data_IF_580936973452
#
_entry.id   IF_580936973452
#
_cell.length_a   1.000
_cell.length_b   1.000
_cell.length_c   1.000
_cell.angle_alpha   90.00
_cell.angle_beta   90.00
_cell.angle_gamma   90.00
#
_symmetry.space_group_name_H-M   'P 1'
#
loop_
_entity.id
_entity.type
_entity.pdbx_description
1 polymer ?
#
# COMPACT_ATOMS: atom_id res chain seq x y z
N UNK A 1 -21.22 -22.80 2.05
CA UNK A 1 -19.79 -22.55 2.94
C UNK A 1 -18.22 -22.53 2.55
N UNK A 2 -18.35 -21.95 1.72
CA UNK A 2 -16.24 -22.01 1.07
C UNK A 2 -16.16 -20.65 0.41
N UNK A 3 -17.01 -19.88 0.15
CA UNK A 3 -16.34 -18.58 -0.61
C UNK A 3 -15.50 -17.80 0.62
N UNK A 4 -15.38 -17.95 1.81
CA UNK A 4 -14.29 -17.29 2.99
C UNK A 4 -13.32 -17.90 3.19
N UNK A 5 -13.56 -19.37 3.02
CA UNK A 5 -12.47 -20.28 2.70
C UNK A 5 -11.39 -19.64 1.43
N UNK A 6 -11.84 -19.48 0.38
CA UNK A 6 -11.66 -19.88 -1.54
C UNK A 6 -10.99 -17.87 -1.08
N UNK A 7 -11.42 -17.11 -0.45
CA UNK A 7 -11.12 -16.11 -0.33
C UNK A 7 -9.40 -15.78 0.56
N UNK A 8 -9.75 -16.60 1.46
CA UNK A 8 -8.56 -16.31 2.55
C UNK A 8 -7.05 -17.01 1.67
N UNK A 9 -7.76 -18.41 0.97
CA UNK A 9 -6.80 -19.29 0.29
C UNK A 9 -6.18 -18.09 -1.03
N UNK A 10 -6.90 -17.52 -1.72
CA UNK A 10 -6.66 -16.30 -3.06
C UNK A 10 -5.64 -15.51 -2.25
N UNK A 11 -6.29 -15.11 -0.94
CA UNK A 11 -5.38 -13.62 -0.57
C UNK A 11 -3.59 -14.32 -0.27
N UNK A 12 -3.83 -15.48 0.58
CA UNK A 12 -2.68 -15.94 1.18
C UNK A 12 -1.72 -16.23 -0.37
N UNK A 13 -2.28 -16.77 -0.93
CA UNK A 13 -1.50 -16.69 -2.88
C UNK A 13 -0.82 -15.79 -3.15
N UNK A 14 -1.80 -14.67 -3.20
CA UNK A 14 -0.96 -13.56 -3.38
C UNK A 14 -0.12 -12.85 -2.56
N UNK A 15 -0.38 -13.15 -1.64
CA UNK A 15 0.83 -12.25 -0.71
C UNK A 15 2.10 -13.12 -0.96
N UNK A 16 2.04 -14.64 -1.03
CA UNK A 16 3.19 -15.53 -1.05
C UNK A 16 3.87 -15.56 -2.42
N UNK A 17 3.27 -15.05 -3.16
CA UNK A 17 3.72 -14.53 -4.92
C UNK A 17 4.44 -13.07 -4.41
N UNK A 18 3.64 -12.30 -3.90
CA UNK A 18 4.23 -10.65 -3.67
C UNK A 18 5.36 -11.06 -2.72
N UNK A 19 5.71 -11.63 -1.94
CA UNK A 19 7.27 -11.75 -0.82
C UNK A 19 8.18 -12.50 -2.29
N UNK A 20 7.74 -13.56 -3.03
CA UNK A 20 8.73 -14.18 -3.95
C UNK A 20 9.57 -13.64 -4.97
N UNK A 21 8.30 -12.36 -5.61
CA UNK A 21 8.80 -11.09 -6.66
C UNK A 21 9.73 -10.11 -5.61
N UNK A 22 8.88 -9.56 -4.71
CA UNK A 22 9.95 -8.60 -3.73
C UNK A 22 11.40 -9.28 -3.90
N UNK A 23 11.56 -10.28 -3.29
CA UNK A 23 13.50 -10.92 -2.90
C UNK A 23 13.64 -10.67 -4.07
N UNK A 24 13.37 -11.00 -5.34
CA UNK A 24 13.88 -10.70 -6.89
C UNK A 24 14.25 -9.75 -7.58
N UNK A 25 13.44 -8.69 -6.85
CA UNK A 25 13.32 -7.28 -7.68
C UNK A 25 14.04 -6.28 -6.38
N UNK A 26 14.42 -7.08 -5.25
CA UNK A 26 15.44 -6.01 -4.64
C UNK A 26 15.24 -4.35 -3.96
N UNK A 27 13.39 -4.33 -3.79
CA UNK A 27 12.70 -3.61 -3.78
C UNK A 27 12.96 -3.21 -1.94
N UNK A 28 13.58 -3.78 -1.24
CA UNK A 28 13.66 -3.74 0.07
C UNK A 28 15.06 -2.57 0.61
N UNK A 29 15.59 -2.31 -0.98
CA UNK A 29 16.67 -1.32 -0.92
C UNK A 29 16.29 0.29 -1.16
N UNK A 30 15.10 -0.06 -2.42
CA UNK A 30 14.32 1.35 -2.42
C UNK A 30 13.45 2.09 -1.54
N UNK A 31 13.87 3.17 -1.00
CA UNK A 31 13.28 3.59 0.41
C UNK A 31 11.27 4.61 -0.27
N UNK A 32 11.72 4.24 -2.11
CA UNK A 32 10.33 4.73 -2.20
C UNK A 32 9.42 3.48 -2.52
N UNK A 33 9.37 2.75 -2.55
CA UNK A 33 8.80 1.32 -3.21
C UNK A 33 7.79 1.03 -2.24
N UNK A 34 7.85 1.25 -0.69
CA UNK A 34 6.32 1.44 0.17
C UNK A 34 5.96 2.54 -0.32
N UNK A 35 6.11 3.19 -0.18
CA UNK A 35 4.84 4.80 -0.43
C UNK A 35 4.58 4.71 -1.92
N UNK A 36 5.43 4.47 -2.99
CA UNK A 36 4.73 4.10 -4.28
C UNK A 36 3.83 3.27 -4.03
N UNK A 37 3.50 2.10 -3.74
CA UNK A 37 3.04 0.87 -3.52
C UNK A 37 1.64 1.53 -2.82
N UNK A 38 1.91 2.08 -1.40
CA UNK A 38 0.83 2.46 -0.52
C UNK A 38 0.21 3.82 -1.38
N UNK A 39 0.80 4.48 -2.29
CA UNK A 39 -0.05 5.86 -2.97
C UNK A 39 -0.99 4.62 -4.57
N UNK A 40 -0.30 3.80 -4.99
CA UNK A 40 -1.21 3.00 -6.11
C UNK A 40 -2.24 2.39 -5.08
N UNK A 41 -2.06 2.24 -4.13
CA UNK A 41 -3.41 1.58 -3.44
C UNK A 41 -4.59 2.83 -2.64
N UNK A 42 -4.12 3.78 -2.70
CA UNK A 42 -4.73 5.39 -2.04
C UNK A 42 -5.67 5.31 -3.59
N UNK A 43 -4.65 5.63 -4.36
CA UNK A 43 -5.30 5.42 -5.99
C UNK A 43 -6.58 4.62 -6.57
N UNK A 44 -6.15 3.80 -5.95
CA UNK A 44 -7.09 2.14 -6.10
C UNK A 44 -8.30 3.11 -5.33
N UNK A 45 -8.24 3.31 -3.97
CA UNK A 45 -9.55 3.72 -3.01
C UNK A 45 -10.64 5.22 -3.70
N UNK A 46 -9.92 5.68 -4.52
CA UNK A 46 -10.33 7.19 -5.30
C UNK A 46 -11.70 7.70 -4.64
N UNK A 47 -12.52 7.64 -4.54
CA UNK A 47 -13.78 8.64 -3.83
C UNK A 47 -14.27 8.30 -2.40
N UNK A 48 -13.42 6.71 -1.91
CA UNK A 48 -13.74 6.62 -0.43
C UNK A 48 -12.62 7.26 0.36
N UNK A 49 -11.42 8.20 -0.36
CA UNK A 49 -10.74 8.68 0.69
C UNK A 49 -11.74 9.89 0.88
N UNK A 50 -11.43 10.67 1.90
CA UNK A 50 -11.98 11.92 2.56
C UNK A 50 -11.63 13.38 2.02
N UNK A 51 -11.65 13.97 2.57
CA UNK A 51 -10.62 15.02 1.44
C UNK A 51 -9.13 15.92 2.03
N UNK A 52 -9.20 15.29 3.57
CA UNK A 52 -7.87 15.13 4.15
C UNK A 52 -7.33 14.17 3.60
N UNK A 53 -7.39 12.82 3.53
CA UNK A 53 -6.89 11.77 2.82
C UNK A 53 -6.37 12.00 1.47
N UNK A 54 -7.26 12.61 0.96
CA UNK A 54 -6.82 13.12 -0.92
C UNK A 54 -5.58 14.24 -0.26
N UNK A 55 -5.84 15.32 0.36
CA UNK A 55 -5.04 15.86 0.16
C UNK A 55 -3.24 15.36 0.97
N UNK A 56 -3.16 14.53 1.55
CA UNK A 56 -2.29 13.92 2.22
C UNK A 56 -1.66 12.88 1.25
N UNK A 57 -2.58 12.10 0.25
CA UNK A 57 -1.90 11.39 -0.68
C UNK A 57 -1.15 12.63 -1.69
N UNK A 58 -1.98 13.47 -2.13
CA UNK A 58 -1.17 14.27 -3.13
C UNK A 58 -0.36 15.38 -2.79
N UNK A 59 0.26 15.65 -1.35
CA UNK A 59 1.20 16.07 -1.17
C UNK A 59 2.52 14.84 -0.72
N UNK A 60 1.82 13.31 -0.77
CA UNK A 60 2.83 12.43 -0.98
C UNK A 60 3.51 12.35 -1.88
N UNK A 61 2.53 12.59 -3.22
CA UNK A 61 3.25 11.93 -4.61
C UNK A 61 3.72 13.77 -4.98
N UNK A 62 3.50 14.92 -4.53
CA UNK A 62 4.35 15.94 -4.87
C UNK A 62 5.58 15.66 -4.45
N UNK A 63 5.65 14.99 -2.73
CA UNK A 63 7.15 14.88 -2.41
C UNK A 63 8.04 13.78 -3.49
N UNK A 64 7.46 12.76 -3.62
CA UNK A 64 8.43 11.63 -4.44
C UNK A 64 8.28 11.83 -5.57
N UNK A 65 7.39 12.58 -6.43
CA UNK A 65 7.98 13.27 -7.72
C UNK A 65 8.88 14.45 -8.21
N UNK A 66 8.19 15.83 -7.34
CA UNK A 66 9.21 16.61 -6.89
C UNK A 66 10.11 17.18 -5.79
N UNK A 67 10.34 16.42 -5.08
CA UNK A 67 10.99 16.41 -3.74
C UNK A 67 10.38 17.51 -2.97
N UNK A 68 9.49 18.08 -3.48
CA UNK A 68 8.76 18.95 -2.14
C UNK A 68 8.28 18.20 -1.28
N UNK A 69 9.15 19.17 0.25
CA UNK A 69 9.73 18.58 1.61
C UNK A 69 7.84 19.18 2.53
N UNK A 70 7.12 20.14 2.03
CA UNK A 70 6.82 21.36 2.82
C UNK A 70 5.50 20.62 3.04
N UNK A 71 4.81 20.07 1.61
CA UNK A 71 3.29 19.16 1.71
C UNK A 71 3.54 18.40 2.58
N UNK A 72 4.44 17.45 2.60
CA UNK A 72 4.33 16.12 3.01
C UNK A 72 4.73 16.01 4.84
N UNK A 73 5.58 17.07 4.96
CA UNK A 73 5.63 17.46 6.52
C UNK A 73 4.98 18.04 7.18
N UNK A 74 3.60 18.87 6.68
CA UNK A 74 2.57 19.06 7.28
C UNK A 74 1.73 18.12 7.74
N UNK A 75 1.44 17.38 6.57
CA UNK A 75 0.24 16.01 6.41
C UNK A 75 1.32 15.01 7.54
N UNK A 76 2.13 14.33 7.43
CA UNK A 76 3.38 13.84 8.37
C UNK A 76 3.03 14.12 9.85
N UNK A 77 3.17 15.50 10.41
CA UNK A 77 2.47 15.60 11.63
C UNK A 77 1.47 15.83 12.09
N UNK A 78 0.43 15.92 11.02
CA UNK A 78 -1.83 15.69 11.20
C UNK A 78 -1.42 14.10 11.45
N UNK A 79 -0.59 13.57 10.46
CA UNK A 79 -1.10 11.83 10.90
C UNK A 79 -0.41 11.49 11.80
N UNK A 80 0.93 11.95 12.26
CA UNK A 80 1.34 11.70 13.64
C UNK A 80 1.04 11.90 15.45
N UNK A 81 0.38 13.08 14.55
CA UNK A 81 -0.39 13.51 15.85
C UNK A 81 -2.29 12.58 16.38
N UNK A 82 -2.49 12.39 14.88
CA UNK A 82 -3.73 11.37 14.84
C UNK A 82 -3.46 10.30 15.53
N UNK A 83 -1.99 9.67 15.06
CA UNK A 83 -2.08 8.58 15.72
C UNK A 83 -1.28 8.52 17.30
N UNK A 84 -0.85 9.63 17.95
CA UNK A 84 -0.94 9.95 19.29
C UNK A 84 -2.13 9.65 19.94
N UNK A 85 -3.47 10.62 19.13
CA UNK A 85 -4.37 10.64 19.62
C UNK A 85 -5.67 9.27 19.73
N UNK A 86 -5.27 8.70 18.92
CA UNK A 86 -6.04 7.69 18.74
C UNK A 86 -5.30 6.57 19.59
N UNK A 87 -4.30 6.42 20.39
CA UNK A 87 -4.05 5.79 20.86
C UNK A 87 -3.00 4.52 19.95
N UNK A 88 -2.66 4.89 18.86
CA UNK A 88 -1.86 4.00 17.82
C UNK A 88 -3.17 3.13 17.31
N UNK A 89 -3.96 3.76 17.17
CA UNK A 89 -5.34 2.81 16.06
C UNK A 89 -5.58 3.53 14.86
N UNK A 90 -4.81 3.92 13.90
CA UNK A 90 -5.33 4.48 12.44
C UNK A 90 -6.28 3.25 12.04
N UNK A 91 -7.39 3.70 11.31
CA UNK A 91 -8.07 3.15 10.30
C UNK A 91 -7.06 2.23 9.08
N UNK A 92 -7.65 1.14 8.28
CA UNK A 92 -6.76 0.75 7.79
C UNK A 92 -6.77 1.81 6.20
N UNK A 93 -7.80 2.76 6.08
CA UNK A 93 -7.27 3.83 5.07
C UNK A 93 -6.28 4.72 5.03
N UNK A 94 -6.42 5.37 6.42
CA UNK A 94 -5.01 6.16 7.27
C UNK A 94 -3.49 5.57 7.24
N UNK A 95 -3.76 3.74 7.99
CA UNK A 95 -2.46 3.23 7.54
C UNK A 95 -1.93 3.52 6.24
N UNK A 96 -2.71 3.18 5.17
CA UNK A 96 -2.03 3.27 3.56
C UNK A 96 -1.90 4.80 3.29
N UNK A 97 -2.72 5.90 3.62
CA UNK A 97 -2.42 7.27 4.06
C UNK A 97 -0.76 7.65 4.32
N UNK A 98 -0.90 6.94 5.62
CA UNK A 98 0.66 7.47 6.55
C UNK A 98 1.89 6.57 5.63
N UNK A 99 1.74 5.73 5.10
CA UNK A 99 2.77 4.56 4.68
C UNK A 99 2.99 5.09 3.21
N UNK A 100 2.27 6.13 2.34
CA UNK A 100 2.74 7.06 1.54
C UNK A 100 3.69 8.10 2.10
N UNK A 101 3.25 8.65 3.03
CA UNK A 101 3.83 10.02 3.78
C UNK A 101 5.49 9.63 4.34
N UNK A 102 5.90 9.01 5.12
CA UNK A 102 7.08 8.12 5.57
C UNK A 102 8.17 7.41 5.02
N UNK A 103 9.42 8.49 5.18
CA UNK A 103 10.79 7.41 4.97
C UNK A 103 10.62 6.66 5.09
N UNK A 104 10.39 5.27 4.38
CA UNK A 104 10.49 3.80 4.90
C UNK A 104 12.07 3.41 4.25
N UNK A 105 12.49 2.23 5.33
CA UNK A 105 13.61 1.40 4.60
C UNK A 105 13.65 1.18 3.19
N UNK A 106 12.38 0.61 2.87
CA UNK A 106 12.21 -0.12 1.43
C UNK A 106 10.67 -0.85 1.55
N UNK A 107 10.42 -1.35 0.25
CA UNK A 107 9.22 -2.63 0.05
C UNK A 107 9.91 -4.00 0.65
N UNK A 108 9.92 -4.14 2.02
CA UNK A 108 10.34 -6.19 2.55
C UNK A 108 8.72 -6.48 2.21
N UNK A 109 8.77 -8.27 2.18
CA UNK A 109 7.86 -9.23 2.06
C UNK A 109 6.48 -9.03 3.25
N UNK A 110 6.79 -8.31 4.54
CA UNK A 110 6.05 -7.88 5.14
C UNK A 110 5.31 -6.76 4.97
N UNK A 111 5.88 -5.99 4.87
CA UNK A 111 5.65 -4.81 4.78
C UNK A 111 4.95 -4.88 3.04
N UNK A 112 4.67 -5.57 2.37
CA UNK A 112 3.88 -5.86 0.88
C UNK A 112 2.69 -6.61 1.91
N UNK A 113 2.73 -7.82 2.26
CA UNK A 113 2.42 -8.20 3.09
C UNK A 113 1.10 -7.12 4.10
N UNK A 114 1.88 -6.38 4.75
CA UNK A 114 0.80 -5.17 5.05
C UNK A 114 0.22 -4.18 4.59
N UNK A 115 0.44 -4.18 3.49
CA UNK A 115 -0.66 -3.13 2.92
C UNK A 115 -1.38 -3.97 1.81
N UNK A 116 -1.24 -5.12 1.81
CA UNK A 116 -1.79 -5.59 0.96
C UNK A 116 -3.07 -6.30 2.00
N UNK A 117 -3.13 -6.37 3.21
CA UNK A 117 -3.97 -6.52 4.32
C UNK A 117 -4.44 -5.18 4.20
N UNK A 118 -3.97 -4.03 4.87
CA UNK A 118 -4.54 -2.77 4.93
C UNK A 118 -5.66 -2.60 3.86
N UNK A 119 -5.06 -3.02 2.43
CA UNK A 119 -6.28 -2.58 1.22
C UNK A 119 -7.42 -3.03 1.31
N UNK A 120 -7.39 -4.31 1.58
CA UNK A 120 -8.55 -4.98 1.91
C UNK A 120 -9.41 -4.97 2.63
N UNK A 121 -8.82 -4.16 4.15
CA UNK A 121 -9.41 -4.36 5.07
C UNK A 121 -9.96 -2.11 5.02
N UNK A 122 -9.79 -1.74 3.76
CA UNK A 122 -9.96 -0.51 3.32
C UNK A 122 -11.12 -0.37 2.55
N UNK A 123 -11.53 -2.04 1.91
CA UNK A 123 -12.57 -2.35 1.64
C UNK A 123 -12.14 -2.79 0.20
N UNK A 124 -10.86 -2.21 -0.29
CA UNK A 124 -10.68 -3.18 -2.04
C UNK A 124 -10.78 -4.45 -2.15
N UNK A 125 -11.17 -4.80 -3.59
CA UNK A 125 -11.32 -6.36 -3.72
C UNK A 125 -10.24 -7.00 -3.85
N UNK A 126 -10.17 -8.17 -3.67
CA UNK A 126 -9.01 -8.81 -4.28
C UNK A 126 -8.47 -9.04 -5.31
N UNK A 127 -9.10 -8.52 -6.45
CA UNK A 127 -8.82 -7.99 -7.73
C UNK A 127 -8.68 -6.70 -7.70
N UNK A 128 -8.77 -6.01 -7.29
CA UNK A 128 -8.22 -4.44 -7.13
C UNK A 128 -7.24 -4.39 -6.72
N UNK A 129 -6.65 -5.36 -5.82
CA UNK A 129 -5.23 -5.47 -5.10
C UNK A 129 -4.27 -6.12 -6.30
N UNK A 130 -4.73 -7.12 -6.83
CA UNK A 130 -4.26 -7.79 -7.49
C UNK A 130 -3.51 -6.65 -9.06
N UNK A 131 -4.58 -5.77 -9.45
CA UNK A 131 -4.18 -4.50 -10.50
C UNK A 131 -3.61 -4.00 -10.20
N UNK A 132 -3.22 -3.34 -8.80
CA UNK A 132 -2.12 -2.77 -8.39
C UNK A 132 -0.87 -3.63 -8.44
N UNK A 133 -1.13 -4.67 -7.66
CA UNK A 133 0.37 -5.37 -7.55
C UNK A 133 1.17 -5.73 -9.05
N UNK A 134 -0.24 -5.80 -9.83
CA UNK A 134 0.55 -5.80 -11.42
C UNK A 134 1.10 -5.12 -12.20
N UNK A 135 0.49 -3.63 -11.46
CA UNK A 135 0.95 -2.41 -11.92
C UNK A 135 2.21 -1.68 -11.19
N UNK A 136 2.49 -1.73 -10.47
CA UNK A 136 3.46 -1.17 -9.37
C UNK A 136 4.60 -1.88 -8.92
N UNK A 137 4.31 -3.71 -8.68
CA UNK A 137 5.32 -4.27 -8.55
C UNK A 137 6.03 -4.89 -9.39
N UNK A 138 7.50 -4.67 -10.08
CA UNK A 138 7.92 -5.14 -11.28
C UNK A 138 8.31 -7.07 -10.83
N UNK A 139 8.31 -7.57 -12.35
CA UNK A 139 7.84 -8.92 -12.06
C UNK A 139 6.72 -9.74 -11.12
N UNK A 140 5.52 -9.11 -10.79
CA UNK A 140 4.94 -9.74 -10.27
C UNK A 140 3.45 -9.96 -11.49
N UNK A 141 3.36 -9.57 -12.17
CA UNK A 141 2.11 -9.73 -13.71
C UNK A 141 2.86 -11.00 -14.15
N UNK A 142 4.24 -10.73 -14.39
CA UNK A 142 4.70 -11.98 -15.00
C UNK A 142 4.67 -13.40 -14.24
N UNK A 143 4.53 -13.41 -13.14
CA UNK A 143 4.82 -14.20 -12.09
C UNK A 143 3.69 -14.62 -11.75
N UNK A 144 2.84 -13.80 -11.60
CA UNK A 144 0.89 -14.16 -11.88
C UNK A 144 0.76 -14.92 -13.15
N UNK A 145 1.00 -14.66 -14.43
CA UNK A 145 0.97 -15.36 -15.48
C UNK A 145 1.31 -16.92 -15.33
N UNK A 146 1.99 -17.63 -14.71
CA UNK A 146 2.57 -18.61 -14.40
C UNK A 146 1.75 -19.40 -13.57
N UNK A 147 1.08 -18.65 -12.35
CA UNK A 147 0.41 -19.08 -10.89
C UNK A 147 -1.39 -18.76 -11.74
N UNK A 148 -2.25 -18.94 -12.27
CA UNK A 148 -2.86 -18.42 -12.17
C UNK A 148 -3.88 -19.06 -11.26
N UNK A 149 -4.70 -17.93 -10.70
CA UNK A 149 -5.62 -18.24 -9.52
C UNK A 149 -6.54 -19.54 -9.49
#
# INVERSE_FOLDING_TARGET
MDDANDLRLAMRATVDLLDEVLDVAGLENDARATATLALAFCDRLGDRLDADQRAAVDAARCYWSQQDRTGRHRWHAVHASRLDQQRHVLGPVDRLVWCSLVDNSGLTGFMGECLVLEALAAGLGLDDVEAVLCGSVPGFAAARMHRPR
#
